data_IF_118307872780
#
_entry.id   IF_118307872780
#
_cell.length_a   1.000
_cell.length_b   1.000
_cell.length_c   1.000
_cell.angle_alpha   90.00
_cell.angle_beta   90.00
_cell.angle_gamma   90.00
#
_symmetry.space_group_name_H-M   'P 1'
#
loop_
_entity.id
_entity.type
_entity.pdbx_description
1 polymer ?
#
# COMPACT_ATOMS: atom_id res chain seq x y z
N UNK A 1 -9.39 -48.36 6.60
CA UNK A 1 -10.26 -47.12 6.54
C UNK A 1 -9.31 -46.29 5.75
N UNK A 2 -9.89 -46.21 4.53
CA UNK A 2 -9.58 -45.49 3.86
C UNK A 2 -10.59 -44.13 3.43
N UNK A 3 -10.13 -43.27 4.20
CA UNK A 3 -10.51 -42.00 4.43
C UNK A 3 -10.26 -41.13 3.29
N UNK A 4 -11.21 -40.59 2.22
CA UNK A 4 -11.24 -40.26 1.01
C UNK A 4 -10.38 -38.79 0.57
N UNK A 5 -9.32 -38.50 0.36
CA UNK A 5 -8.98 -37.81 -0.16
C UNK A 5 -9.77 -36.26 -0.82
N UNK A 6 -10.52 -37.10 -1.50
CA UNK A 6 -11.70 -35.48 -1.64
C UNK A 6 -12.49 -34.64 -1.15
N UNK A 7 -12.39 -35.09 0.41
CA UNK A 7 -13.02 -34.80 1.37
C UNK A 7 -12.05 -33.59 1.63
N UNK A 8 -11.13 -33.62 2.28
CA UNK A 8 -10.33 -32.60 2.13
C UNK A 8 -10.10 -31.73 1.35
N UNK A 9 -9.95 -32.12 0.32
CA UNK A 9 -9.15 -31.35 -0.53
C UNK A 9 -11.19 -30.08 -0.51
N UNK A 10 -12.10 -30.62 -0.54
CA UNK A 10 -13.35 -30.03 -1.13
C UNK A 10 -13.17 -28.99 0.31
N UNK A 11 -12.76 -29.24 1.56
CA UNK A 11 -13.19 -28.67 2.76
C UNK A 11 -12.17 -27.68 2.80
N UNK A 12 -10.94 -27.26 2.36
CA UNK A 12 -9.94 -26.56 2.13
C UNK A 12 -10.14 -25.27 0.64
N UNK A 13 -10.53 -26.06 -0.11
CA UNK A 13 -11.67 -25.72 -0.66
C UNK A 13 -12.75 -23.99 -0.90
N UNK A 14 -13.32 -25.01 -0.04
CA UNK A 14 -14.45 -24.08 0.89
C UNK A 14 -14.10 -22.64 1.62
N UNK A 15 -12.94 -23.52 2.52
CA UNK A 15 -12.33 -22.83 3.44
C UNK A 15 -11.48 -21.25 2.56
N UNK A 16 -10.73 -21.46 1.78
CA UNK A 16 -10.30 -20.43 0.92
C UNK A 16 -11.09 -20.10 0.25
N UNK A 17 -12.73 -20.04 -0.26
CA UNK A 17 -13.80 -19.49 -0.82
C UNK A 17 -14.26 -18.61 0.29
N UNK A 18 -14.16 -19.02 1.51
CA UNK A 18 -15.02 -18.02 2.94
C UNK A 18 -13.88 -16.98 3.23
N UNK A 19 -12.45 -17.44 2.91
CA UNK A 19 -11.37 -16.27 3.06
C UNK A 19 -11.05 -15.75 1.76
N UNK A 20 -12.02 -15.39 0.43
CA UNK A 20 -11.85 -14.66 -0.66
C UNK A 20 -11.93 -13.48 -0.17
N UNK A 21 -10.89 -12.38 -0.66
CA UNK A 21 -10.97 -11.02 -0.22
C UNK A 21 -12.72 -10.38 -0.28
N UNK A 22 -12.93 -9.93 0.31
CA UNK A 22 -14.48 -9.40 0.50
C UNK A 22 -14.60 -8.18 -0.32
N UNK A 23 -13.21 -7.57 -1.10
CA UNK A 23 -13.02 -6.58 -1.40
C UNK A 23 -12.43 -6.79 -2.79
N UNK A 24 -12.99 -6.44 -4.04
CA UNK A 24 -12.16 -6.53 -5.08
C UNK A 24 -10.71 -5.86 -4.69
N UNK A 25 -9.64 -6.35 -5.89
CA UNK A 25 -8.15 -5.53 -5.25
C UNK A 25 -8.28 -4.52 -6.20
N UNK A 26 -7.98 -3.26 -6.03
CA UNK A 26 -7.86 -2.24 -6.95
C UNK A 26 -6.49 -2.57 -7.75
N UNK A 27 -7.16 -2.50 -9.17
CA UNK A 27 -6.36 -2.50 -10.26
C UNK A 27 -5.31 -1.49 -11.10
N UNK A 28 -5.80 -0.41 -11.01
CA UNK A 28 -5.61 0.76 -11.03
C UNK A 28 -5.39 2.10 -10.53
N UNK A 29 -5.01 3.22 -9.96
CA UNK A 29 -5.12 4.30 -9.29
C UNK A 29 -5.75 4.72 -9.43
N UNK A 30 -6.39 5.23 -8.07
CA UNK A 30 -7.61 6.13 -7.94
C UNK A 30 -7.16 7.62 -7.47
N UNK A 31 -7.70 8.68 -7.92
CA UNK A 31 -7.01 9.68 -7.48
C UNK A 31 -8.81 10.79 -7.04
N UNK A 32 -8.66 11.71 -6.52
CA UNK A 32 -9.79 12.10 -5.43
C UNK A 32 -9.80 13.25 -6.47
N UNK A 33 -11.22 13.57 -6.65
CA UNK A 33 -11.83 14.83 -7.23
C UNK A 33 -12.77 15.03 -7.10
N UNK A 34 -13.31 16.33 -6.60
CA UNK A 34 -14.73 16.64 -6.31
C UNK A 34 -15.25 16.00 -4.77
N UNK A 35 -14.14 15.50 -4.09
CA UNK A 35 -14.60 14.24 -3.15
C UNK A 35 -14.62 12.92 -3.25
N UNK A 36 -14.60 12.56 -4.54
CA UNK A 36 -15.20 11.34 -4.78
C UNK A 36 -13.81 10.91 -5.40
N UNK A 37 -13.77 9.13 -5.39
CA UNK A 37 -12.26 8.51 -5.94
C UNK A 37 -12.87 8.34 -7.21
N UNK A 38 -12.36 8.61 -8.43
CA UNK A 38 -12.28 7.97 -9.54
C UNK A 38 -11.08 7.44 -10.15
N UNK A 39 -11.23 6.44 -11.10
CA UNK A 39 -10.26 5.98 -11.83
C UNK A 39 -9.26 7.19 -11.94
N UNK A 40 -8.02 6.85 -12.35
CA UNK A 40 -6.97 7.82 -13.29
C UNK A 40 -5.72 7.34 -13.91
N UNK A 41 -4.89 7.64 -15.02
CA UNK A 41 -3.80 6.69 -15.32
C UNK A 41 -2.55 6.71 -14.29
N UNK A 42 -1.29 6.27 -14.27
CA UNK A 42 -0.45 6.12 -13.85
C UNK A 42 0.29 7.14 -13.64
N UNK A 43 0.61 7.92 -14.82
CA UNK A 43 1.28 9.42 -15.04
C UNK A 43 -0.06 10.39 -14.00
N UNK A 44 -1.05 10.57 -14.45
CA UNK A 44 -1.61 11.30 -13.61
C UNK A 44 -2.17 11.12 -11.95
N UNK A 45 -1.97 9.87 -11.07
CA UNK A 45 -2.15 9.78 -9.94
C UNK A 45 -0.04 9.94 -9.47
N UNK A 46 0.60 9.87 -10.20
CA UNK A 46 2.27 10.29 -9.71
C UNK A 46 2.26 11.97 -9.98
N UNK A 47 2.02 12.13 -11.05
CA UNK A 47 1.95 13.69 -11.09
C UNK A 47 1.03 14.72 -9.66
N UNK A 48 0.35 14.01 -9.72
CA UNK A 48 -0.86 14.68 -8.31
C UNK A 48 -0.49 14.55 -7.00
N UNK A 49 0.28 13.28 -6.99
CA UNK A 49 1.37 12.73 -5.82
C UNK A 49 2.47 13.77 -5.83
N UNK A 50 3.22 13.99 -6.52
CA UNK A 50 4.80 15.15 -6.86
C UNK A 50 4.17 16.28 -6.64
N UNK A 51 3.16 16.45 -7.02
CA UNK A 51 2.50 17.89 -6.84
C UNK A 51 2.08 18.27 -5.33
N UNK A 52 1.17 16.94 -4.88
CA UNK A 52 1.08 17.50 -3.60
C UNK A 52 2.66 17.43 -2.16
N UNK A 53 3.17 16.41 -2.71
CA UNK A 53 4.29 16.71 -2.51
C UNK A 53 5.40 18.17 -2.29
N UNK A 54 5.47 18.22 -3.71
CA UNK A 54 6.16 19.77 -3.64
C UNK A 54 5.29 20.98 -2.84
N UNK A 55 3.90 21.12 -3.59
CA UNK A 55 2.99 21.91 -2.28
C UNK A 55 3.41 21.93 -0.61
N UNK A 56 3.32 20.66 -0.47
CA UNK A 56 3.41 20.24 1.09
C UNK A 56 5.64 20.93 1.57
N UNK A 57 6.47 21.14 0.57
CA UNK A 57 7.69 21.04 0.86
C UNK A 57 7.81 22.71 0.94
N UNK A 58 7.08 23.48 -0.16
CA UNK A 58 7.36 24.77 -0.28
C UNK A 58 6.69 25.94 0.43
N UNK A 59 5.28 24.85 1.65
CA UNK A 59 4.98 25.73 2.54
C UNK A 59 5.83 25.29 3.73
N UNK A 60 6.58 24.87 3.91
CA UNK A 60 8.13 24.54 5.05
C UNK A 60 7.11 23.60 5.98
N UNK A 61 5.92 22.46 5.21
CA UNK A 61 5.53 21.19 6.14
C UNK A 61 6.74 20.39 5.79
N UNK A 62 6.30 19.45 7.53
CA UNK A 62 7.26 18.59 7.77
C UNK A 62 6.39 17.21 7.32
N UNK A 63 7.17 16.57 6.75
CA UNK A 63 6.48 15.14 6.31
C UNK A 63 6.70 13.82 7.61
N UNK A 64 6.27 13.31 7.06
CA UNK A 64 6.61 11.55 8.23
C UNK A 64 6.33 10.74 6.95
N UNK A 65 6.73 9.40 7.26
CA UNK A 65 7.13 8.09 6.34
C UNK A 65 6.75 7.21 7.36
N UNK A 66 5.87 6.33 7.52
CA UNK A 66 5.57 5.22 8.18
C UNK A 66 5.52 3.62 7.49
N UNK A 67 7.43 3.40 7.50
CA UNK A 67 7.18 1.64 6.71
C UNK A 67 6.46 0.84 7.93
N UNK A 68 6.95 -0.30 7.54
CA UNK A 68 5.96 -1.27 7.59
C UNK A 68 7.32 -2.94 8.18
N UNK A 69 6.78 -3.82 9.08
CA UNK A 69 8.21 -4.71 9.35
C UNK A 69 7.73 -5.95 8.66
N UNK A 70 6.28 -5.95 7.79
CA UNK A 70 6.08 -6.82 6.57
C UNK A 70 6.06 -6.47 5.13
N UNK A 71 7.11 -5.32 5.01
CA UNK A 71 7.55 -5.25 4.31
C UNK A 71 8.62 -5.78 3.34
N UNK A 72 9.09 -5.23 2.61
CA UNK A 72 10.93 -6.20 2.00
C UNK A 72 11.54 -5.03 2.35
N UNK A 73 12.99 -5.58 2.54
CA UNK A 73 14.10 -4.66 3.05
C UNK A 73 14.51 -3.99 1.95
N UNK A 74 14.16 -4.12 0.78
CA UNK A 74 14.11 -3.26 -0.37
C UNK A 74 13.30 -1.86 -0.52
N UNK A 75 11.89 -2.57 -0.07
CA UNK A 75 10.89 -1.67 0.27
C UNK A 75 11.16 -0.21 1.01
N UNK A 76 11.49 -0.74 1.90
CA UNK A 76 11.71 -0.21 3.25
C UNK A 76 13.15 0.62 2.99
N UNK A 77 14.44 0.24 2.46
CA UNK A 77 15.20 0.97 2.06
C UNK A 77 14.35 2.04 1.11
N UNK A 78 13.89 1.67 0.20
CA UNK A 78 13.71 2.57 -0.75
C UNK A 78 12.54 3.72 -0.32
N UNK A 79 11.80 3.65 0.69
CA UNK A 79 10.94 4.59 1.95
C UNK A 79 11.63 5.47 2.25
N UNK A 80 12.88 4.91 3.19
CA UNK A 80 13.71 5.60 3.66
C UNK A 80 14.77 6.62 2.98
N UNK A 81 15.36 6.16 1.70
CA UNK A 81 16.12 7.42 1.15
C UNK A 81 14.50 7.97 0.32
N UNK A 82 13.71 7.63 -0.19
CA UNK A 82 12.76 8.65 -0.22
C UNK A 82 12.74 9.85 0.06
N UNK A 83 12.38 9.33 1.42
CA UNK A 83 11.95 10.27 2.91
C UNK A 83 13.11 11.32 2.68
N UNK A 84 14.39 10.44 2.95
CA UNK A 84 15.69 11.44 3.48
C UNK A 84 16.23 12.42 2.13
N UNK A 85 16.31 11.84 0.82
CA UNK A 85 16.65 12.78 -0.35
C UNK A 85 15.41 13.64 -1.28
N UNK A 86 14.52 12.86 -1.31
CA UNK A 86 13.42 13.84 -1.81
C UNK A 86 12.49 14.85 -0.79
N UNK A 87 12.11 13.91 0.20
CA UNK A 87 11.66 15.19 1.36
C UNK A 87 11.94 15.49 2.13
N UNK A 88 13.54 15.75 2.16
CA UNK A 88 14.30 16.08 3.37
C UNK A 88 13.99 16.13 4.35
N UNK A 89 13.44 14.67 5.09
CA UNK A 89 13.15 14.36 6.05
C UNK A 89 13.64 13.23 6.76
N UNK A 90 13.71 13.19 8.54
CA UNK A 90 14.31 12.22 8.90
C UNK A 90 13.19 11.73 9.71
N UNK A 91 11.50 12.08 9.53
CA UNK A 91 10.50 11.83 10.44
C UNK A 91 9.89 10.13 9.89
N UNK A 92 11.01 9.24 9.96
CA UNK A 92 10.92 8.17 9.26
C UNK A 92 10.14 6.80 11.09
N UNK A 93 9.48 6.29 10.83
CA UNK A 93 8.95 5.43 11.59
C UNK A 93 8.45 3.77 11.34
N UNK A 94 7.95 3.17 12.13
CA UNK A 94 7.44 1.90 11.41
C UNK A 94 6.80 1.21 12.54
N UNK A 95 5.74 0.25 11.99
CA UNK A 95 4.73 -0.52 12.94
C UNK A 95 5.57 -1.65 13.68
N UNK A 96 6.78 -1.65 14.44
CA UNK A 96 7.41 -2.37 14.41
C UNK A 96 6.83 -3.25 16.25
N UNK A 97 5.75 -3.51 16.22
CA UNK A 97 4.95 -3.97 17.20
C UNK A 97 3.65 -4.71 17.12
N UNK A 98 3.66 -5.92 16.75
CA UNK A 98 2.32 -6.35 17.04
C UNK A 98 3.00 -8.23 17.25
#
# INVERSE_FOLDING_TARGET
>A
MCVSVRAADAYQASKLDAMAPRYARLTRPLVRDGGELREASWEEALDRAAAGFRKALDAGSQTGVFSCSKATNELNYAAQKFARVVLHSNNIDSCNRT
#
